data_IF_145554103729
#
_entry.id   IF_145554103729
#
_cell.length_a   1.000
_cell.length_b   1.000
_cell.length_c   1.000
_cell.angle_alpha   90.00
_cell.angle_beta   90.00
_cell.angle_gamma   90.00
#
_symmetry.space_group_name_H-M   'P 1'
#
loop_
_entity.id
_entity.type
_entity.pdbx_description
1 polymer ?
#
# COMPACT_ATOMS: atom_id res chain seq x y z
N UNK A 1 9.47 -20.83 17.34
CA UNK A 1 9.55 -18.93 16.79
C UNK A 1 9.01 -18.95 15.51
N UNK A 2 7.74 -19.34 15.30
CA UNK A 2 6.81 -19.12 13.73
C UNK A 2 7.55 -17.50 13.14
N UNK A 3 8.32 -17.67 12.56
CA UNK A 3 8.06 -16.38 11.58
C UNK A 3 7.33 -15.81 11.21
N UNK A 4 6.95 -15.06 11.79
CA UNK A 4 5.28 -14.15 11.24
C UNK A 4 5.39 -13.88 9.58
N UNK A 5 5.11 -14.43 8.71
CA UNK A 5 5.58 -14.29 7.55
C UNK A 5 4.59 -12.82 7.48
N UNK A 6 4.97 -11.46 7.43
CA UNK A 6 4.21 -10.63 6.79
C UNK A 6 3.50 -10.89 5.62
N UNK A 7 2.16 -11.27 5.73
CA UNK A 7 1.18 -11.93 5.05
C UNK A 7 1.25 -10.43 3.63
N UNK A 8 1.54 -9.39 4.45
CA UNK A 8 1.22 -8.15 3.11
C UNK A 8 2.56 -7.77 2.32
N UNK A 9 3.76 -8.53 2.83
CA UNK A 9 4.93 -8.57 2.05
C UNK A 9 4.91 -9.72 1.08
N UNK A 10 4.20 -11.13 1.31
CA UNK A 10 4.03 -11.75 0.18
C UNK A 10 2.97 -11.45 -0.53
N UNK A 11 1.95 -11.14 -0.24
CA UNK A 11 1.06 -10.80 -1.24
C UNK A 11 1.72 -9.61 -2.24
N UNK A 12 2.71 -9.08 -1.50
CA UNK A 12 2.98 -7.83 -2.56
C UNK A 12 3.61 -8.20 -3.45
N UNK A 13 5.17 -9.01 -2.91
CA UNK A 13 5.32 -9.81 -4.00
C UNK A 13 4.91 -10.69 -4.98
N UNK A 14 3.95 -11.09 -4.55
CA UNK A 14 2.91 -12.20 -5.85
C UNK A 14 2.37 -11.53 -6.53
N UNK A 15 1.82 -10.01 -6.21
CA UNK A 15 0.90 -9.18 -7.12
C UNK A 15 2.48 -8.34 -8.08
N UNK A 16 3.26 -8.08 -7.04
CA UNK A 16 4.17 -6.93 -8.17
C UNK A 16 5.07 -8.24 -8.91
N UNK A 17 4.80 -9.35 -9.48
CA UNK A 17 5.70 -10.86 -10.08
C UNK A 17 4.35 -10.89 -11.23
N UNK A 18 3.42 -11.02 -10.73
CA UNK A 18 2.06 -11.28 -11.95
C UNK A 18 1.46 -10.15 -12.62
N UNK A 19 1.58 -8.64 -11.74
CA UNK A 19 0.83 -8.06 -12.19
C UNK A 19 2.18 -6.69 -13.54
N UNK A 20 1.15 -6.00 -13.93
CA UNK A 20 2.13 -4.70 -14.62
C UNK A 20 2.51 -3.65 -13.77
N UNK A 21 1.41 -3.55 -12.91
CA UNK A 21 1.13 -2.24 -11.93
C UNK A 21 1.70 -2.97 -10.33
N UNK A 22 2.68 -1.88 -9.92
CA UNK A 22 3.79 -1.99 -8.82
C UNK A 22 2.66 -1.28 -7.58
N UNK A 23 2.64 -2.23 -6.38
CA UNK A 23 1.89 -1.83 -5.26
C UNK A 23 2.74 -1.64 -4.09
N UNK A 24 2.92 -1.16 -3.32
CA UNK A 24 3.30 -0.58 -1.42
C UNK A 24 1.94 -1.48 -0.67
N UNK A 25 2.34 -1.33 0.08
CA UNK A 25 2.01 -1.57 1.88
C UNK A 25 1.76 -0.07 2.11
N UNK A 26 0.85 0.46 3.24
CA UNK A 26 0.29 1.54 3.59
C UNK A 26 1.72 2.35 4.37
N UNK A 27 2.68 1.94 5.19
CA UNK A 27 3.17 1.91 5.76
C UNK A 27 4.46 2.31 4.51
N UNK A 28 4.47 1.53 3.59
CA UNK A 28 5.87 1.81 2.44
C UNK A 28 5.18 3.15 1.95
N UNK A 29 4.30 3.39 1.44
CA UNK A 29 3.83 4.79 0.47
C UNK A 29 3.60 5.67 1.57
N UNK A 30 2.87 5.75 3.02
CA UNK A 30 2.97 6.82 4.24
C UNK A 30 4.80 7.06 4.13
N UNK A 31 5.43 5.98 4.50
CA UNK A 31 6.95 6.79 4.26
C UNK A 31 7.32 7.46 3.27
N UNK A 32 7.17 6.62 1.83
CA UNK A 32 7.29 8.34 0.87
C UNK A 32 6.33 9.33 0.77
N UNK A 33 5.37 9.63 1.44
CA UNK A 33 5.02 10.99 1.79
C UNK A 33 5.22 11.52 3.04
N UNK A 34 5.83 11.07 3.87
CA UNK A 34 5.88 11.41 5.21
C UNK A 34 5.44 11.46 6.34
N UNK A 35 4.51 10.10 5.76
CA UNK A 35 3.09 10.30 6.69
C UNK A 35 3.38 9.04 7.84
N UNK A 36 2.89 8.92 9.02
CA UNK A 36 2.30 7.90 9.59
C UNK A 36 1.53 6.94 9.15
N UNK A 37 2.32 5.79 9.65
CA UNK A 37 0.99 4.59 8.92
C UNK A 37 -0.15 4.90 9.18
N UNK A 38 -1.21 5.61 10.44
CA UNK A 38 -2.48 5.73 10.64
C UNK A 38 -2.90 6.96 9.97
N UNK A 39 -1.85 8.29 9.46
CA UNK A 39 -1.84 9.44 8.71
C UNK A 39 -2.24 8.71 7.42
N UNK A 40 -1.92 7.84 6.69
CA UNK A 40 -1.52 7.21 5.66
C UNK A 40 -2.69 7.05 5.23
N UNK A 41 -3.59 5.92 6.09
CA UNK A 41 -4.85 5.51 6.16
C UNK A 41 -6.20 6.60 5.81
N UNK A 42 -5.56 7.55 6.69
CA UNK A 42 -6.71 9.03 6.62
C UNK A 42 -6.45 9.24 5.08
N UNK A 43 -5.52 9.56 4.95
CA UNK A 43 -5.50 10.15 3.39
C UNK A 43 -5.56 9.19 2.46
N UNK A 44 -6.01 8.13 2.07
CA UNK A 44 -6.40 7.09 1.31
C UNK A 44 -7.55 7.09 1.49
N UNK A 45 -8.06 7.62 2.33
CA UNK A 45 -9.57 7.68 2.49
C UNK A 45 -10.37 9.27 1.90
N UNK A 46 -9.68 10.32 2.14
CA UNK A 46 -9.52 11.64 1.53
C UNK A 46 -9.11 11.50 0.46
N UNK A 47 -8.25 11.16 -0.11
CA UNK A 47 -7.86 11.41 -1.93
C UNK A 47 -8.10 10.21 -2.54
N UNK A 48 -8.94 9.36 -1.72
CA UNK A 48 -9.66 7.73 -2.50
C UNK A 48 -8.88 7.54 -3.31
N UNK A 49 -7.63 7.07 -2.59
CA UNK A 49 -6.55 6.28 -3.55
C UNK A 49 -7.25 4.74 -3.67
N UNK A 50 -6.98 3.61 -4.49
CA UNK A 50 -6.77 2.68 -5.17
C UNK A 50 -6.45 1.57 -4.33
N UNK A 51 -7.50 0.90 -3.42
CA UNK A 51 -7.07 -0.01 -2.23
C UNK A 51 -7.48 -1.37 -2.61
N UNK A 52 -6.13 -1.75 -3.27
CA UNK A 52 -5.85 -3.60 -3.43
C UNK A 52 -6.22 -4.30 -1.95
N UNK A 53 -7.53 -5.30 -1.64
CA UNK A 53 -7.73 -5.85 -0.82
C UNK A 53 -6.89 -6.75 -0.23
N UNK A 54 -5.96 -7.29 0.58
CA UNK A 54 -5.47 -8.17 0.96
C UNK A 54 -5.85 -8.99 1.87
N UNK A 55 -6.57 -10.64 1.13
CA UNK A 55 -7.58 -11.08 1.89
C UNK A 55 -8.84 -10.69 2.26
N UNK A 56 -9.59 -10.91 2.76
CA UNK A 56 -11.28 -10.71 3.29
C UNK A 56 -10.96 -9.94 4.57
N UNK A 57 -9.96 -8.93 4.80
CA UNK A 57 -9.80 -8.17 5.90
C UNK A 57 -10.03 -6.40 5.22
N UNK A 58 -11.11 -6.13 5.88
CA UNK A 58 -11.08 -4.32 5.53
C UNK A 58 -9.95 -3.60 6.00
N UNK A 59 -9.25 -4.10 6.47
CA UNK A 59 -8.35 -2.96 7.28
C UNK A 59 -6.78 -3.53 6.78
N UNK A 60 -6.07 -4.56 5.84
CA UNK A 60 -5.25 -4.58 5.30
C UNK A 60 -5.85 -4.40 3.68
N UNK A 61 -4.82 -3.29 3.48
CA UNK A 61 -5.18 -3.32 1.99
C UNK A 61 -3.15 -2.76 1.42
N UNK A 62 -2.82 -3.13 -0.14
CA UNK A 62 -2.30 -2.55 -1.25
C UNK A 62 -2.61 -1.41 -1.71
N UNK A 63 -1.73 -0.49 -1.86
CA UNK A 63 -1.82 0.53 -2.27
C UNK A 63 -1.24 0.80 -3.72
N UNK A 64 -1.30 1.35 -4.85
CA UNK A 64 -0.82 1.67 -6.45
C UNK A 64 0.09 2.74 -6.43
N UNK A 65 1.15 2.44 -6.43
CA UNK A 65 2.97 2.83 -6.24
C UNK A 65 2.54 4.10 -7.27
N UNK A 66 1.92 3.89 -8.36
CA UNK A 66 1.53 4.96 -9.68
C UNK A 66 1.19 6.25 -8.88
N UNK A 67 -0.06 5.97 -7.81
CA UNK A 67 -1.06 6.93 -7.35
C UNK A 67 0.19 7.98 -6.81
N UNK A 68 0.54 7.12 -5.78
CA UNK A 68 1.53 8.16 -5.22
C UNK A 68 2.53 8.69 -5.64
N UNK A 69 3.45 8.17 -6.85
CA UNK A 69 4.23 8.85 -7.75
C UNK A 69 3.54 9.90 -8.45
N UNK A 70 2.67 9.85 -8.50
CA UNK A 70 1.57 10.96 -9.14
C UNK A 70 1.46 12.30 -7.66
N UNK A 71 1.20 11.81 -7.02
CA UNK A 71 0.77 12.90 -5.97
C UNK A 71 2.05 13.63 -6.08
N UNK A 72 3.17 12.65 -5.66
CA UNK A 72 4.70 13.35 -5.45
C UNK A 72 5.04 14.26 -6.25
N UNK A 73 4.60 13.78 -8.13
CA UNK A 73 5.16 14.81 -8.76
C UNK A 73 4.49 16.32 -8.92
N UNK A 74 3.26 16.42 -8.32
CA UNK A 74 2.62 17.03 -8.37
C UNK A 74 2.42 17.84 -7.05
N UNK A 75 3.43 18.07 -5.81
CA UNK A 75 3.96 18.63 -4.55
C UNK A 75 4.87 19.26 -5.07
#
# INVERSE_FOLDING_TARGET
MEAFQDWSQKVKRTFNATSNEVVLTVTEAGNSLGLSKDNMKIYVDKHHLTKIPIMRSVHRYLLLKSEIDEILKND
#
